data_IF_994222126130
#
_entry.id   IF_994222126130
#
_cell.length_a   1.000
_cell.length_b   1.000
_cell.length_c   1.000
_cell.angle_alpha   90.00
_cell.angle_beta   90.00
_cell.angle_gamma   90.00
#
_symmetry.space_group_name_H-M   'P 1'
#
loop_
_entity.id
_entity.type
_entity.pdbx_description
1 polymer ?
#
# COMPACT_ATOMS: atom_id res chain seq x y z
N UNK A 1 15.17 -15.84 -8.54
CA UNK A 1 16.15 -14.92 -7.99
C UNK A 1 14.87 -13.86 -7.34
N UNK A 2 14.17 -13.78 -6.20
CA UNK A 2 12.78 -13.51 -6.24
C UNK A 2 13.39 -12.33 -5.12
N UNK A 3 14.47 -11.69 -4.41
CA UNK A 3 14.64 -10.35 -3.63
C UNK A 3 14.57 -9.29 -5.16
N UNK A 4 15.38 -9.30 -6.25
CA UNK A 4 15.64 -8.99 -7.66
C UNK A 4 14.57 -7.99 -7.72
N UNK A 5 13.01 -9.10 -7.89
CA UNK A 5 12.11 -8.83 -8.59
C UNK A 5 11.00 -8.14 -7.26
N UNK A 6 11.65 -8.00 -6.13
CA UNK A 6 10.85 -7.29 -5.31
C UNK A 6 11.64 -5.79 -5.11
N UNK A 7 12.81 -5.48 -5.65
CA UNK A 7 13.34 -4.21 -5.69
C UNK A 7 13.50 -3.66 -7.00
N UNK A 8 13.18 -4.53 -7.65
CA UNK A 8 12.33 -3.69 -9.29
C UNK A 8 11.05 -3.65 -9.20
N UNK A 9 10.02 -3.62 -8.31
CA UNK A 9 9.04 -2.71 -8.95
C UNK A 9 8.72 -1.51 -8.39
N UNK A 10 8.08 -1.12 -9.79
CA UNK A 10 8.58 0.27 -9.75
C UNK A 10 7.87 1.29 -8.76
N UNK A 11 8.18 2.10 -8.04
CA UNK A 11 7.39 3.03 -7.09
C UNK A 11 5.85 3.42 -7.76
N UNK A 12 4.78 3.62 -7.13
CA UNK A 12 3.44 3.81 -7.49
C UNK A 12 3.82 5.05 -8.35
N UNK A 13 2.63 4.79 -9.56
CA UNK A 13 2.67 6.04 -10.47
C UNK A 13 1.54 6.73 -9.91
N UNK A 14 0.59 6.65 -9.50
CA UNK A 14 -0.59 7.50 -8.83
C UNK A 14 -1.27 7.53 -7.52
N UNK A 15 -0.53 5.92 -6.90
CA UNK A 15 -1.00 5.97 -5.63
C UNK A 15 -2.67 5.42 -6.04
N UNK A 16 -2.84 5.17 -6.52
CA UNK A 16 -4.63 4.84 -6.05
C UNK A 16 -4.62 3.37 -5.81
N UNK A 17 -5.95 2.98 -5.34
CA UNK A 17 -6.16 2.41 -4.49
C UNK A 17 -5.90 0.63 -5.09
N UNK A 18 -6.27 0.84 -6.73
CA UNK A 18 -5.39 -0.34 -7.27
C UNK A 18 -4.03 -0.84 -7.12
N UNK A 19 -3.31 0.32 -7.51
CA UNK A 19 -1.94 0.08 -7.55
C UNK A 19 -1.63 -0.18 -5.86
N UNK A 20 -2.18 0.47 -4.94
CA UNK A 20 -2.11 -0.05 -3.18
C UNK A 20 -2.16 -1.46 -2.95
N UNK A 21 -3.24 -2.02 -3.33
CA UNK A 21 -3.70 -3.38 -3.50
C UNK A 21 -2.83 -4.30 -3.97
N UNK A 22 -2.14 -3.98 -5.28
CA UNK A 22 -1.13 -4.81 -6.21
C UNK A 22 0.05 -4.87 -5.23
N UNK A 23 0.77 -3.82 -4.86
CA UNK A 23 1.64 -4.02 -3.95
C UNK A 23 2.07 -3.96 -2.89
N UNK A 24 0.75 -4.36 -1.52
CA UNK A 24 0.50 -5.29 -0.46
C UNK A 24 0.00 -6.32 -1.29
N UNK A 25 -0.53 -7.12 -2.31
CA UNK A 25 -0.55 -8.80 -2.05
C UNK A 25 0.82 -9.11 -2.93
N UNK A 26 2.13 -8.29 -3.46
CA UNK A 26 3.44 -8.65 -3.90
C UNK A 26 3.83 -8.66 -3.02
N UNK A 27 3.99 -8.11 -1.42
CA UNK A 27 5.12 -7.71 -0.81
C UNK A 27 4.42 -8.97 -0.02
N UNK A 28 3.04 -9.24 0.57
CA UNK A 28 2.38 -10.59 1.14
C UNK A 28 3.25 -11.92 0.56
N UNK A 29 3.01 -12.17 -1.21
CA UNK A 29 3.58 -13.23 -1.97
C UNK A 29 5.09 -13.29 -1.26
N UNK A 30 6.01 -12.11 -1.52
CA UNK A 30 7.31 -12.35 -0.85
C UNK A 30 7.43 -12.87 -0.08
N UNK A 31 6.44 -12.28 1.07
CA UNK A 31 6.98 -12.56 3.12
C UNK A 31 6.65 -14.27 2.76
N UNK A 32 5.74 -14.62 2.16
CA UNK A 32 5.21 -16.03 2.08
C UNK A 32 6.26 -16.85 1.41
N UNK A 33 6.55 -16.76 0.59
CA UNK A 33 7.93 -16.87 -0.31
C UNK A 33 9.01 -17.33 0.67
N UNK A 34 9.37 -16.30 1.25
CA UNK A 34 10.45 -16.13 2.44
C UNK A 34 10.37 -17.23 3.68
N UNK A 35 9.10 -16.58 4.16
CA UNK A 35 8.87 -17.94 5.49
C UNK A 35 8.49 -19.69 4.53
N UNK A 36 8.27 -19.72 3.64
CA UNK A 36 8.34 -21.25 3.03
C UNK A 36 9.65 -21.69 2.70
N UNK A 37 10.92 -20.66 2.47
CA UNK A 37 12.10 -20.96 2.89
C UNK A 37 13.19 -21.08 4.03
N UNK A 38 12.02 -20.61 5.02
CA UNK A 38 12.47 -20.91 6.38
C UNK A 38 13.51 -19.51 6.45
N UNK A 39 13.02 -18.75 5.97
CA UNK A 39 14.11 -17.78 5.97
C UNK A 39 13.00 -16.05 6.76
N UNK A 40 13.57 -15.34 8.01
CA UNK A 40 12.91 -14.66 8.65
C UNK A 40 13.18 -13.24 8.10
N UNK A 41 12.84 -12.40 7.31
CA UNK A 41 13.30 -11.05 7.07
C UNK A 41 13.51 -10.29 7.87
N UNK A 42 14.35 -9.20 8.07
CA UNK A 42 14.85 -8.07 9.16
C UNK A 42 13.40 -7.39 8.64
N UNK A 43 12.62 -7.10 9.84
CA UNK A 43 11.19 -5.85 9.89
C UNK A 43 11.77 -4.63 9.65
N UNK A 44 12.60 -4.23 9.73
CA UNK A 44 12.59 -3.10 9.51
C UNK A 44 13.60 -2.68 7.96
N UNK A 45 14.13 -3.99 6.80
CA UNK A 45 14.32 -3.90 5.55
C UNK A 45 13.34 -4.17 5.13
N UNK A 46 12.16 -4.79 5.33
CA UNK A 46 10.64 -4.83 5.14
C UNK A 46 10.03 -3.88 4.63
N UNK A 47 10.05 -2.80 6.07
CA UNK A 47 9.57 -1.66 6.37
C UNK A 47 10.22 -0.73 4.61
N UNK A 48 11.48 -0.52 5.23
CA UNK A 48 12.13 0.21 4.36
C UNK A 48 11.99 0.41 3.08
N UNK A 49 11.73 -1.20 2.44
CA UNK A 49 11.38 -1.11 0.94
C UNK A 49 10.22 -1.02 0.30
N UNK A 50 9.61 -1.10 1.38
CA UNK A 50 7.90 -1.12 1.14
C UNK A 50 7.48 0.21 0.90
N UNK A 51 8.15 1.17 1.65
CA UNK A 51 8.72 2.46 1.80
C UNK A 51 8.95 3.39 0.92
N UNK A 52 10.17 2.95 0.13
CA UNK A 52 10.57 3.38 -1.25
C UNK A 52 9.70 2.70 -2.63
N UNK A 53 8.51 2.26 -2.22
CA UNK A 53 7.68 1.94 -3.46
C UNK A 53 6.41 3.11 -3.35
N UNK A 54 6.45 3.58 -2.12
CA UNK A 54 4.99 4.74 -1.81
C UNK A 54 5.30 6.01 -2.84
N UNK A 55 4.40 6.71 -4.13
CA UNK A 55 4.51 7.76 -4.22
C UNK A 55 4.49 9.02 -2.70
N UNK A 56 4.96 9.70 -2.96
CA UNK A 56 5.07 11.10 -2.25
C UNK A 56 3.77 11.52 -1.55
N UNK A 57 2.61 11.05 -1.67
CA UNK A 57 1.29 11.39 -0.90
C UNK A 57 0.96 10.34 -0.30
N UNK A 58 1.38 9.06 -0.75
CA UNK A 58 1.46 7.88 0.49
C UNK A 58 2.19 7.91 1.33
N UNK A 59 3.69 8.56 0.88
CA UNK A 59 4.55 8.53 1.99
C UNK A 59 4.40 9.50 2.80
N UNK A 60 4.03 10.96 2.73
CA UNK A 60 3.70 11.69 3.30
C UNK A 60 2.64 11.32 4.94
N UNK A 61 1.73 10.84 4.55
CA UNK A 61 0.57 9.69 5.32
C UNK A 61 0.95 8.91 6.35
N UNK A 62 1.49 8.32 5.40
CA UNK A 62 2.40 7.32 6.31
C UNK A 62 3.62 7.31 7.28
N UNK A 63 4.09 8.57 7.32
CA UNK A 63 5.22 9.38 8.13
C UNK A 63 4.80 10.08 9.46
N UNK A 64 3.13 10.57 8.65
CA UNK A 64 2.30 11.24 9.91
C UNK A 64 2.14 9.81 10.89
N UNK A 65 1.42 8.95 10.35
CA UNK A 65 0.83 7.96 10.97
C UNK A 65 2.14 7.17 12.20
N UNK A 66 3.22 7.06 11.46
CA UNK A 66 4.74 7.12 11.91
C UNK A 66 5.08 8.08 13.43
N UNK A 67 4.41 9.26 13.18
CA UNK A 67 5.00 10.38 14.03
C UNK A 67 4.99 9.73 16.11
N UNK A 68 4.26 9.06 16.13
CA UNK A 68 4.40 8.71 17.75
C UNK A 68 5.26 7.33 17.94
N UNK A 69 6.11 6.70 16.95
CA UNK A 69 6.97 5.70 17.11
C UNK A 69 8.14 6.42 17.26
N UNK A 70 9.03 5.87 18.09
CA UNK A 70 9.87 5.84 18.20
C UNK A 70 11.40 5.35 17.58
N UNK A 71 11.13 4.03 17.18
CA UNK A 71 11.56 3.26 16.09
C UNK A 71 11.21 3.31 14.64
N UNK A 72 11.43 2.71 13.70
CA UNK A 72 10.80 1.95 12.82
C UNK A 72 9.86 1.29 12.32
N UNK A 73 8.50 1.52 12.22
CA UNK A 73 7.42 0.65 12.62
C UNK A 73 7.54 -0.82 12.08
N UNK A 74 7.02 -1.97 12.43
CA UNK A 74 7.10 -3.49 11.95
C UNK A 74 6.32 -3.37 10.17
N UNK A 75 6.93 -4.05 9.55
CA UNK A 75 6.27 -4.38 8.39
C UNK A 75 4.82 -4.53 8.42
N UNK A 76 4.28 -5.17 9.70
CA UNK A 76 3.19 -4.86 10.09
C UNK A 76 1.84 -3.95 9.51
N UNK A 77 2.06 -3.18 10.15
CA UNK A 77 1.78 -1.47 10.36
C UNK A 77 1.92 -1.05 9.05
N UNK A 78 2.94 -1.12 7.94
CA UNK A 78 2.79 -0.38 6.85
C UNK A 78 1.93 -1.07 6.02
N UNK A 79 2.21 -2.70 6.24
CA UNK A 79 0.79 -3.51 5.61
C UNK A 79 -0.26 -3.07 5.40
N UNK A 80 -0.62 -2.95 7.07
CA UNK A 80 -1.94 -2.80 6.98
C UNK A 80 -2.43 -1.15 6.50
N UNK A 81 -1.61 -0.08 7.07
CA UNK A 81 -1.66 1.14 5.81
C UNK A 81 -2.17 1.10 5.11
N UNK A 82 -0.86 0.02 4.02
CA UNK A 82 -1.82 0.18 2.89
C UNK A 82 -2.95 -0.45 1.76
N UNK A 83 -3.43 -1.73 2.95
CA UNK A 83 -4.14 -2.22 2.77
C UNK A 83 -5.45 -1.33 3.16
N UNK A 84 -5.52 -0.56 4.26
CA UNK A 84 -6.41 0.47 4.50
C UNK A 84 -6.89 1.41 3.92
N UNK A 85 -5.80 2.03 3.03
CA UNK A 85 -5.99 3.06 2.20
C UNK A 85 -6.20 2.95 0.41
N UNK A 86 -6.10 1.34 0.29
CA UNK A 86 -6.79 0.48 -0.59
C UNK A 86 -8.33 0.81 -0.51
N UNK A 87 -8.61 0.16 0.58
CA UNK A 87 -10.30 -0.28 0.87
C UNK A 87 -10.61 1.30 0.69
N UNK A 88 -10.39 2.29 0.97
CA UNK A 88 -10.71 3.83 1.39
C UNK A 88 -10.84 4.21 0.00
N UNK A 89 -9.81 3.67 -0.74
CA UNK A 89 -9.72 4.70 -2.59
C UNK A 89 -11.02 3.65 -3.10
N UNK A 90 -11.04 2.49 -2.55
CA UNK A 90 -12.80 2.17 -3.21
C UNK A 90 -13.85 2.12 -2.67
N UNK A 91 -13.79 2.38 -1.55
CA UNK A 91 -15.14 3.23 -0.65
C UNK A 91 -15.61 4.34 -1.49
N UNK A 92 -14.38 5.63 -1.73
CA UNK A 92 -14.87 6.88 -2.65
C UNK A 92 -15.66 6.57 -3.62
N UNK A 93 -14.81 5.71 -4.47
CA UNK A 93 -15.81 5.40 -6.00
C UNK A 93 -17.42 5.07 -6.20
N UNK A 94 -17.81 4.97 -5.04
CA UNK A 94 -19.42 4.45 -5.33
C UNK A 94 -20.33 5.71 -4.83
N UNK A 95 -19.56 6.20 -4.51
CA UNK A 95 -20.41 7.88 -4.15
C UNK A 95 -20.12 8.82 -5.13
N UNK A 96 -19.53 8.79 -6.01
CA UNK A 96 -19.74 10.23 -7.17
C UNK A 96 -20.18 9.55 -7.93
N UNK A 97 -20.38 8.16 -8.21
CA UNK A 97 -21.34 8.04 -9.77
C UNK A 97 -22.86 7.85 -8.97
N UNK A 98 -23.17 8.05 -7.65
CA UNK A 98 -24.47 8.49 -7.61
C UNK A 98 -25.33 9.99 -7.60
N UNK A 99 -23.89 10.80 -7.59
CA UNK A 99 -24.49 12.18 -7.89
C UNK A 99 -24.62 12.74 -8.91
N UNK A 100 -24.05 12.02 -10.33
CA UNK A 100 -24.51 12.51 -11.50
C UNK A 100 -25.76 12.13 -12.30
N UNK A 101 -26.48 10.54 -11.50
CA UNK A 101 -27.19 10.36 -12.20
C UNK A 101 -29.00 11.31 -11.95
N UNK A 102 -28.76 12.33 -11.02
CA UNK A 102 -29.81 12.93 -10.66
C UNK A 102 -30.74 14.01 -11.41
N UNK A 103 -29.57 14.48 -12.63
CA UNK A 103 -29.37 15.76 -12.98
C UNK A 103 -30.39 15.94 -14.16
N UNK A 104 -30.98 14.60 -14.80
CA UNK A 104 -31.18 14.79 -16.34
C UNK A 104 -32.57 13.98 -16.45
N UNK A 105 -34.02 14.56 -15.58
CA UNK A 105 -35.08 14.28 -15.85
C UNK A 105 -36.06 15.83 -15.34
N UNK A 106 -35.76 16.59 -15.80
CA UNK A 106 -37.24 17.75 -15.75
C UNK A 106 -36.47 18.85 -16.91
N UNK A 107 -37.17 18.24 -17.96
CA UNK A 107 -38.14 19.46 -19.20
C UNK A 107 -38.64 18.78 -20.02
#
# INVERSE_FOLDING_TARGET
MHVKSAVEFPPLNDGSGKELHKLYDTIQQHLRALKSMGQEPLASFITSITELKLDATNMFVWQRHCQSHVDVPHYYDILQFIDHRAQASESINPIVSKREGKGAEAT
#
